data_IF_915794421851
#
_entry.id   IF_915794421851
#
_cell.length_a   1.000
_cell.length_b   1.000
_cell.length_c   1.000
_cell.angle_alpha   90.00
_cell.angle_beta   90.00
_cell.angle_gamma   90.00
#
_symmetry.space_group_name_H-M   'P 1'
#
loop_
_entity.id
_entity.type
_entity.pdbx_description
1 polymer ?
#
# COMPACT_ATOMS: atom_id res chain seq x y z
N UNK A 1 -48.68 40.87 71.17
CA UNK A 1 -49.22 42.26 71.10
C UNK A 1 -47.61 43.41 70.53
N UNK A 2 -48.52 44.14 69.48
CA UNK A 2 -48.12 44.95 68.83
C UNK A 2 -47.22 44.93 67.40
N UNK A 3 -47.48 45.56 66.49
CA UNK A 3 -47.34 46.31 65.60
C UNK A 3 -45.62 46.97 65.26
N UNK A 4 -45.18 46.71 63.73
CA UNK A 4 -45.73 47.75 62.81
C UNK A 4 -44.51 48.12 61.99
N UNK A 5 -44.90 48.41 60.82
CA UNK A 5 -43.92 49.11 60.14
C UNK A 5 -42.51 49.68 59.57
N UNK A 6 -41.71 49.73 58.59
CA UNK A 6 -41.84 49.99 57.50
C UNK A 6 -40.88 50.81 56.81
N UNK A 7 -40.26 50.91 55.50
CA UNK A 7 -39.50 51.26 54.71
C UNK A 7 -37.86 51.37 55.42
N UNK A 8 -36.92 51.65 54.41
CA UNK A 8 -36.71 52.70 53.30
C UNK A 8 -35.56 52.57 52.76
N UNK A 9 -35.98 52.62 51.19
CA UNK A 9 -34.57 52.64 50.19
C UNK A 9 -33.20 53.41 50.49
N UNK A 10 -32.36 53.18 50.59
CA UNK A 10 -31.42 54.42 49.83
C UNK A 10 -29.87 53.68 49.23
N UNK A 11 -29.99 53.78 47.69
CA UNK A 11 -29.20 53.76 46.75
C UNK A 11 -27.81 54.73 47.32
N UNK A 12 -26.61 54.10 47.08
CA UNK A 12 -25.95 55.52 46.50
C UNK A 12 -25.06 54.31 45.62
N UNK A 13 -24.37 54.99 44.06
CA UNK A 13 -23.60 54.98 43.79
C UNK A 13 -22.31 54.82 43.54
N UNK A 14 -21.42 53.49 43.17
CA UNK A 14 -21.29 53.15 41.73
C UNK A 14 -19.65 53.36 41.64
N UNK A 15 -19.51 52.79 40.50
CA UNK A 15 -17.84 52.35 39.82
C UNK A 15 -17.04 52.14 40.54
N UNK A 16 -16.12 51.07 40.15
CA UNK A 16 -15.14 50.84 39.01
C UNK A 16 -14.73 49.72 39.03
N UNK A 17 -14.44 49.52 37.25
CA UNK A 17 -14.23 48.31 37.03
C UNK A 17 -12.64 47.73 36.94
N UNK A 18 -12.32 46.32 37.37
CA UNK A 18 -10.91 46.08 37.38
C UNK A 18 -10.86 44.50 36.66
N UNK A 19 -10.65 44.43 35.33
CA UNK A 19 -10.18 43.18 34.91
C UNK A 19 -8.65 42.21 36.06
N UNK A 20 -9.56 41.07 36.15
CA UNK A 20 -8.04 40.03 36.24
C UNK A 20 -8.53 38.91 35.45
N UNK A 21 -7.80 38.82 34.74
CA UNK A 21 -7.26 37.57 33.53
C UNK A 21 -6.72 36.31 34.28
N UNK A 22 -7.29 35.26 34.77
CA UNK A 22 -7.16 33.89 35.42
C UNK A 22 -6.35 32.90 34.18
N UNK A 23 -4.87 32.51 34.53
CA UNK A 23 -4.44 31.54 33.77
C UNK A 23 -3.91 30.81 34.63
N UNK A 24 -4.41 29.59 34.02
CA UNK A 24 -3.90 27.90 33.59
C UNK A 24 -3.31 27.49 35.24
N UNK A 25 -4.16 26.53 35.45
CA UNK A 25 -3.36 25.20 35.87
C UNK A 25 -4.23 24.24 36.42
N UNK A 26 -4.35 22.95 35.37
CA UNK A 26 -4.25 21.45 35.89
C UNK A 26 -5.60 21.09 35.73
N UNK A 27 -6.26 20.17 35.27
CA UNK A 27 -6.97 19.28 35.80
C UNK A 27 -7.99 18.25 34.73
N UNK A 28 -7.43 17.45 33.82
CA UNK A 28 -7.71 16.74 32.46
C UNK A 28 -8.92 16.28 32.52
N UNK A 29 -10.15 16.05 32.08
CA UNK A 29 -11.50 15.48 32.55
C UNK A 29 -11.73 14.80 30.82
N UNK A 30 -11.74 13.84 31.20
CA UNK A 30 -11.82 12.86 29.83
C UNK A 30 -13.13 12.91 29.11
N UNK A 31 -13.75 13.61 28.27
CA UNK A 31 -14.47 13.45 27.48
C UNK A 31 -14.46 12.46 26.55
N UNK A 32 -15.43 11.50 26.19
CA UNK A 32 -15.59 10.56 25.09
C UNK A 32 -15.84 11.23 23.83
N UNK A 33 -15.11 11.13 23.07
CA UNK A 33 -15.14 11.34 21.24
C UNK A 33 -16.11 10.14 20.94
N UNK A 34 -17.06 10.53 20.32
CA UNK A 34 -17.48 9.71 19.32
C UNK A 34 -16.59 9.53 18.48
N UNK A 35 -16.51 8.15 17.54
CA UNK A 35 -15.63 7.82 16.32
C UNK A 35 -16.48 8.33 15.45
N UNK A 36 -16.06 9.76 14.63
CA UNK A 36 -16.25 9.98 13.43
C UNK A 36 -15.88 9.01 12.01
N UNK A 37 -16.96 8.44 11.32
CA UNK A 37 -16.18 7.11 10.37
C UNK A 37 -16.45 7.50 9.10
N UNK A 38 -15.61 8.76 8.95
CA UNK A 38 -15.33 9.54 7.56
C UNK A 38 -13.78 10.36 7.70
N UNK A 39 -13.14 9.02 7.50
CA UNK A 39 -11.41 9.39 7.12
C UNK A 39 -11.16 10.07 5.82
N UNK A 40 -10.62 10.96 6.07
CA UNK A 40 -10.32 12.08 4.96
C UNK A 40 -10.04 11.27 3.86
N UNK A 41 -9.81 10.94 2.39
CA UNK A 41 -9.84 10.49 1.41
C UNK A 41 -7.79 10.72 1.38
N UNK A 42 -7.64 11.97 1.91
CA UNK A 42 -6.51 12.80 2.08
C UNK A 42 -5.54 11.30 2.87
N UNK A 43 -6.02 11.39 4.02
CA UNK A 43 -5.44 10.40 4.87
C UNK A 43 -5.17 8.88 4.08
N UNK A 44 -6.03 8.59 3.38
CA UNK A 44 -5.84 7.53 2.91
C UNK A 44 -4.96 7.03 2.42
N UNK A 45 -4.40 8.55 1.04
CA UNK A 45 -3.79 8.53 0.32
C UNK A 45 -2.29 9.20 1.26
N UNK A 46 -2.25 9.74 2.32
CA UNK A 46 -1.35 9.88 2.39
C UNK A 46 -0.68 8.85 3.29
N UNK A 47 -1.85 7.62 4.30
CA UNK A 47 -1.44 6.22 4.70
C UNK A 47 -0.70 5.33 3.56
N UNK A 48 -0.94 5.21 2.13
CA UNK A 48 -0.46 4.66 1.39
C UNK A 48 0.53 5.05 0.74
N UNK A 49 0.97 6.44 0.84
CA UNK A 49 1.94 7.20 0.31
C UNK A 49 2.62 6.76 1.35
N UNK A 50 2.83 6.61 2.68
CA UNK A 50 3.88 5.84 3.50
C UNK A 50 3.63 4.49 3.69
N UNK A 51 3.34 4.05 2.66
CA UNK A 51 3.15 2.06 2.32
C UNK A 51 4.81 2.07 2.62
N UNK A 52 5.61 1.36 2.97
CA UNK A 52 6.70 0.59 3.14
C UNK A 52 6.62 -0.68 2.47
N UNK A 53 6.27 -0.62 0.84
CA UNK A 53 6.72 -0.85 -0.61
C UNK A 53 8.49 -0.62 0.19
N UNK A 54 9.17 -2.04 -0.20
CA UNK A 54 10.46 -1.56 -0.68
C UNK A 54 10.59 -0.72 -1.82
N UNK A 55 11.43 -0.17 -1.74
CA UNK A 55 11.03 0.96 -2.97
C UNK A 55 11.88 0.25 -4.29
N UNK A 56 11.37 -0.40 -5.24
CA UNK A 56 12.04 -0.47 -6.48
C UNK A 56 13.54 -0.18 -6.33
N UNK A 57 13.88 0.72 -5.83
CA UNK A 57 15.18 1.23 -5.99
C UNK A 57 15.85 0.78 -4.78
N UNK A 58 15.10 0.25 -3.56
CA UNK A 58 15.95 -0.40 -2.34
C UNK A 58 15.90 -2.19 -2.78
N UNK A 59 14.88 -2.81 -3.18
CA UNK A 59 15.09 -3.94 -3.88
C UNK A 59 16.13 -3.85 -4.84
N UNK A 60 16.05 -3.07 -6.08
CA UNK A 60 17.27 -3.11 -7.20
C UNK A 60 18.70 -2.98 -6.32
N UNK A 61 18.79 -2.25 -5.29
CA UNK A 61 20.49 -1.71 -5.33
C UNK A 61 20.32 -3.64 -3.97
N UNK A 62 19.48 -3.80 -3.32
CA UNK A 62 19.98 -5.32 -2.23
C UNK A 62 19.90 -6.23 -3.67
N UNK A 63 19.38 -6.71 -4.57
CA UNK A 63 18.88 -7.61 -5.60
C UNK A 63 20.56 -7.59 -6.61
N UNK A 64 20.98 -6.47 -7.05
CA UNK A 64 22.63 -6.14 -7.26
C UNK A 64 23.51 -6.76 -6.31
N UNK A 65 22.93 -6.44 -5.17
CA UNK A 65 24.69 -7.15 -4.24
C UNK A 65 24.37 -8.29 -3.50
N UNK A 66 23.05 -8.92 -3.87
CA UNK A 66 22.78 -9.87 -3.67
C UNK A 66 23.54 -11.14 -4.92
N UNK A 67 23.87 -10.65 -6.42
CA UNK A 67 24.09 -11.56 -7.46
C UNK A 67 23.05 -12.14 -7.84
N UNK A 68 22.08 -12.31 -7.87
CA UNK A 68 21.06 -13.15 -8.11
C UNK A 68 20.86 -12.87 -9.62
N UNK A 69 20.65 -13.31 -10.31
CA UNK A 69 20.16 -13.00 -11.92
C UNK A 69 18.82 -12.94 -12.37
N UNK A 70 18.38 -12.38 -12.96
CA UNK A 70 17.30 -12.19 -13.88
C UNK A 70 17.02 -13.64 -14.03
N UNK A 71 15.23 -13.85 -13.23
CA UNK A 71 14.47 -15.17 -13.79
C UNK A 71 13.27 -14.85 -14.08
N UNK A 72 13.04 -15.09 -15.80
CA UNK A 72 12.01 -14.57 -16.49
C UNK A 72 10.82 -15.54 -15.92
N UNK A 73 11.06 -17.15 -15.92
CA UNK A 73 9.93 -18.10 -15.03
C UNK A 73 9.46 -17.82 -13.89
N UNK A 74 9.54 -16.67 -13.23
CA UNK A 74 8.91 -16.76 -11.71
C UNK A 74 8.02 -15.35 -12.22
N UNK A 75 8.09 -14.72 -13.38
CA UNK A 75 6.80 -13.53 -13.48
C UNK A 75 5.64 -13.64 -14.23
N UNK A 76 4.26 -13.21 -13.97
CA UNK A 76 3.55 -13.51 -14.56
C UNK A 76 3.41 -13.73 -15.88
N UNK A 77 2.66 -14.64 -16.70
CA UNK A 77 2.96 -15.09 -17.92
C UNK A 77 2.00 -13.66 -18.70
N UNK A 78 2.85 -13.01 -19.69
CA UNK A 78 2.14 -12.03 -20.16
C UNK A 78 0.88 -12.34 -21.06
N UNK A 79 0.76 -13.70 -21.38
CA UNK A 79 -0.08 -14.30 -22.16
C UNK A 79 -1.43 -14.77 -21.17
N UNK A 80 -1.40 -14.41 -20.13
CA UNK A 80 -2.58 -15.08 -18.84
C UNK A 80 -3.30 -13.16 -19.33
N UNK A 81 -3.11 -12.06 -19.95
CA UNK A 81 -3.61 -10.91 -19.80
C UNK A 81 -5.19 -11.04 -20.01
N UNK A 82 -5.26 -11.86 -21.58
CA UNK A 82 -6.43 -12.32 -22.05
C UNK A 82 -7.73 -12.99 -21.13
N UNK A 83 -6.77 -13.75 -20.20
CA UNK A 83 -7.86 -14.32 -19.04
C UNK A 83 -8.76 -13.38 -17.93
N UNK A 84 -8.43 -12.27 -17.57
CA UNK A 84 -8.84 -11.26 -16.80
C UNK A 84 -9.75 -10.77 -16.79
N UNK A 85 -11.08 -11.69 -16.82
CA UNK A 85 -12.39 -11.02 -17.28
C UNK A 85 -13.09 -10.12 -16.23
N UNK A 86 -13.05 -10.33 -14.97
CA UNK A 86 -13.48 -9.18 -14.37
C UNK A 86 -12.86 -8.53 -13.63
N UNK A 87 -13.30 -7.04 -13.24
CA UNK A 87 -13.00 -5.82 -12.87
C UNK A 87 -11.74 -6.02 -11.69
N UNK A 88 -12.38 -7.79 -10.92
CA UNK A 88 -11.64 -7.35 -9.68
C UNK A 88 -10.15 -8.41 -10.31
N UNK A 89 -10.11 -9.31 -11.45
CA UNK A 89 -9.18 -9.95 -11.72
C UNK A 89 -7.93 -9.04 -12.71
N UNK A 90 -8.97 -8.04 -13.04
CA UNK A 90 -7.72 -7.21 -13.86
C UNK A 90 -6.88 -6.07 -12.61
N UNK A 91 -7.91 -5.45 -11.77
CA UNK A 91 -7.30 -4.92 -10.67
C UNK A 91 -6.41 -5.93 -10.06
N UNK A 92 -6.58 -6.71 -9.56
CA UNK A 92 -4.99 -7.63 -8.90
C UNK A 92 -3.94 -7.81 -10.33
N UNK A 93 -4.13 -8.61 -11.00
CA UNK A 93 -3.49 -8.32 -12.32
C UNK A 93 -2.64 -7.13 -12.63
N UNK A 94 -2.92 -6.24 -13.18
CA UNK A 94 -2.70 -4.87 -12.90
C UNK A 94 -1.40 -4.58 -11.61
N UNK A 95 -1.93 -5.08 -10.61
CA UNK A 95 -0.75 -5.14 -9.51
C UNK A 95 0.57 -5.77 -9.78
N UNK A 96 -0.05 -7.15 -9.92
CA UNK A 96 0.89 -7.98 -10.56
C UNK A 96 1.85 -7.63 -11.67
N UNK A 97 0.90 -7.60 -12.63
CA UNK A 97 2.24 -7.18 -13.95
C UNK A 97 3.06 -5.80 -13.72
N UNK A 98 2.28 -4.89 -12.83
CA UNK A 98 3.11 -4.03 -12.44
C UNK A 98 4.75 -4.09 -11.47
N UNK A 99 4.27 -5.42 -10.53
CA UNK A 99 5.05 -5.81 -9.59
C UNK A 99 6.37 -6.23 -10.69
N UNK A 100 6.23 -6.92 -11.93
CA UNK A 100 6.48 -7.74 -12.71
C UNK A 100 7.62 -6.55 -13.51
N UNK A 101 6.77 -5.72 -14.07
CA UNK A 101 7.35 -4.57 -14.84
C UNK A 101 8.45 -3.80 -13.67
N UNK A 102 8.05 -3.63 -12.78
CA UNK A 102 9.73 -3.30 -11.97
C UNK A 102 10.69 -4.00 -11.48
N UNK A 103 10.34 -5.22 -11.20
CA UNK A 103 11.12 -6.80 -11.61
C UNK A 103 11.54 -6.76 -12.44
N UNK A 104 11.50 -6.60 -13.77
CA UNK A 104 12.74 -6.55 -15.37
C UNK A 104 13.01 -5.37 -15.59
N UNK A 105 12.49 -4.29 -15.21
CA UNK A 105 13.25 -2.95 -15.09
C UNK A 105 14.46 -2.79 -14.21
N UNK A 106 14.56 -3.44 -12.86
CA UNK A 106 15.25 -3.33 -11.76
C UNK A 106 16.49 -4.16 -12.45
N UNK A 107 15.91 -5.35 -13.33
CA UNK A 107 17.32 -6.02 -13.86
C UNK A 107 17.82 -5.32 -15.47
N UNK A 108 16.89 -4.51 -15.97
CA UNK A 108 17.34 -3.49 -17.14
C UNK A 108 17.19 -4.65 -18.33
N UNK A 109 15.75 -5.31 -17.89
CA UNK A 109 15.18 -6.41 -18.94
C UNK A 109 14.37 -5.80 -20.07
N UNK A 110 15.00 -5.02 -20.91
CA UNK A 110 14.22 -4.41 -21.87
C UNK A 110 13.24 -4.70 -22.60
N UNK A 111 13.48 -6.05 -23.05
CA UNK A 111 12.33 -6.73 -23.82
C UNK A 111 11.46 -6.67 -22.98
N UNK A 112 11.36 -7.43 -21.87
CA UNK A 112 10.56 -7.87 -20.79
C UNK A 112 10.06 -6.82 -20.07
N UNK A 113 10.47 -5.78 -19.84
CA UNK A 113 10.39 -4.42 -19.54
C UNK A 113 8.82 -4.06 -20.55
N UNK A 114 9.09 -3.96 -21.64
CA UNK A 114 8.10 -3.51 -22.56
C UNK A 114 7.02 -4.34 -23.21
N UNK A 115 7.14 -5.59 -22.69
CA UNK A 115 6.15 -6.60 -22.69
C UNK A 115 5.31 -6.57 -21.24
N UNK A 116 5.48 -6.21 -20.02
CA UNK A 116 4.90 -5.79 -18.91
C UNK A 116 4.14 -4.67 -19.07
N UNK A 117 5.20 -3.37 -20.12
CA UNK A 117 4.22 -2.39 -19.78
C UNK A 117 2.98 -2.51 -20.81
N UNK A 118 3.18 -3.33 -21.52
CA UNK A 118 2.00 -3.51 -22.99
C UNK A 118 0.54 -4.47 -22.06
N UNK A 119 0.93 -5.27 -21.46
CA UNK A 119 -0.35 -6.00 -20.40
C UNK A 119 -0.85 -4.96 -19.29
N UNK A 120 -0.06 -4.55 -18.54
CA UNK A 120 -0.36 -3.19 -17.53
C UNK A 120 -1.47 -2.16 -18.62
N UNK A 121 -0.85 -1.70 -19.30
CA UNK A 121 -1.74 -0.48 -20.60
C UNK A 121 -2.97 -1.57 -21.04
N UNK A 122 -2.54 -2.09 -21.24
CA UNK A 122 -3.97 -3.33 -21.39
C UNK A 122 -5.16 -3.04 -20.70
N UNK A 123 -4.67 -3.58 -19.45
CA UNK A 123 -5.54 -3.42 -18.07
C UNK A 123 -6.03 -2.06 -17.31
N UNK A 124 -5.42 -1.46 -17.75
CA UNK A 124 -5.15 0.00 -17.51
C UNK A 124 -6.76 0.64 -17.84
N UNK A 125 -6.28 0.29 -19.64
CA UNK A 125 -7.81 0.57 -20.92
C UNK A 125 -8.63 -0.26 -19.79
N UNK A 126 -8.95 -1.58 -20.06
CA UNK A 126 -9.58 -2.19 -19.38
C UNK A 126 -10.61 -2.06 -18.15
N UNK A 127 -10.09 -1.15 -17.87
CA UNK A 127 -10.36 -0.96 -16.14
C UNK A 127 -10.96 0.61 -16.20
N UNK A 128 -10.79 1.24 -17.56
CA UNK A 128 -10.99 2.64 -17.28
C UNK A 128 -10.03 4.14 -16.86
N UNK A 129 -9.18 3.06 -16.23
CA UNK A 129 -7.96 4.38 -15.90
C UNK A 129 -7.45 5.17 -16.90
N UNK A 130 -7.55 6.44 -16.53
CA UNK A 130 -7.45 7.66 -18.06
C UNK A 130 -6.31 7.37 -18.82
N UNK A 131 -6.80 7.77 -19.90
CA UNK A 131 -5.67 7.37 -21.42
C UNK A 131 -4.57 8.58 -21.53
N UNK A 132 -4.97 9.56 -20.87
CA UNK A 132 -3.69 10.51 -20.61
C UNK A 132 -2.67 10.21 -19.91
N UNK A 133 -2.71 9.32 -18.99
CA UNK A 133 -1.95 9.13 -18.03
C UNK A 133 -1.52 7.66 -18.59
N UNK A 134 -1.97 7.27 -19.62
CA UNK A 134 -1.07 6.01 -20.17
C UNK A 134 -0.88 5.97 -21.39
N UNK A 135 -0.61 7.02 -22.21
CA UNK A 135 -0.12 7.68 -23.33
C UNK A 135 1.49 8.53 -22.63
N UNK A 136 1.01 8.98 -21.80
CA UNK A 136 2.81 9.74 -21.32
C UNK A 136 3.38 8.87 -20.36
N UNK A 137 2.93 8.01 -20.10
CA UNK A 137 2.93 6.72 -18.89
C UNK A 137 4.13 6.05 -20.10
N UNK A 138 3.68 5.61 -21.14
CA UNK A 138 4.34 4.77 -22.37
C UNK A 138 5.94 5.20 -22.73
N UNK A 139 5.30 6.47 -23.21
CA UNK A 139 6.71 7.53 -23.75
C UNK A 139 7.98 7.85 -22.78
N UNK A 140 7.18 7.91 -21.52
CA UNK A 140 8.17 7.97 -20.48
C UNK A 140 9.17 6.89 -20.15
N UNK A 141 8.44 5.94 -20.33
CA UNK A 141 9.18 4.44 -19.95
C UNK A 141 9.81 3.97 -21.24
N UNK A 142 9.78 4.43 -22.69
CA UNK A 142 10.94 3.91 -23.64
C UNK A 142 11.57 5.11 -23.62
N UNK A 143 11.86 6.52 -23.30
CA UNK A 143 12.56 7.53 -22.85
C UNK A 143 14.02 7.18 -22.13
N UNK A 144 13.42 6.52 -21.07
CA UNK A 144 14.15 6.28 -20.07
C UNK A 144 14.65 4.86 -19.63
N UNK A 145 14.10 3.81 -20.86
CA UNK A 145 14.53 2.61 -20.83
C UNK A 145 15.99 1.98 -20.69
N UNK A 146 16.86 2.80 -20.87
CA UNK A 146 18.32 2.91 -20.94
C UNK A 146 19.00 3.43 -19.24
N UNK A 147 18.09 4.17 -18.75
CA UNK A 147 18.36 4.63 -17.38
C UNK A 147 17.31 3.94 -16.25
N UNK A 148 18.74 3.16 -15.58
CA UNK A 148 17.47 2.31 -14.60
C UNK A 148 17.14 3.11 -13.42
N UNK A 149 17.50 3.91 -12.92
CA UNK A 149 17.43 4.96 -12.03
C UNK A 149 15.96 5.97 -12.35
N UNK A 150 16.04 6.53 -13.80
CA UNK A 150 15.06 6.81 -14.29
C UNK A 150 14.08 6.64 -14.77
N UNK A 151 14.22 5.22 -14.78
CA UNK A 151 13.26 4.39 -14.81
C UNK A 151 11.93 3.64 -13.80
N UNK A 152 12.91 3.72 -13.16
CA UNK A 152 12.36 3.02 -11.34
C UNK A 152 11.28 4.55 -11.12
N UNK A 153 12.29 6.09 -11.32
CA UNK A 153 11.11 6.81 -10.90
C UNK A 153 9.58 6.98 -11.69
N UNK A 154 10.07 6.60 -12.95
CA UNK A 154 8.75 6.80 -13.51
C UNK A 154 7.62 5.64 -13.56
N UNK A 155 8.17 4.47 -13.04
CA UNK A 155 7.47 3.31 -13.14
C UNK A 155 6.53 3.58 -11.43
N UNK A 156 7.45 4.10 -10.05
CA UNK A 156 6.74 4.43 -9.00
C UNK A 156 5.71 5.14 -9.32
N UNK A 157 6.19 6.08 -9.89
CA UNK A 157 5.15 7.86 -10.20
C UNK A 157 3.97 7.21 -10.54
N UNK A 158 4.19 5.99 -11.98
CA UNK A 158 3.11 5.67 -11.90
C UNK A 158 1.86 4.68 -11.38
N UNK A 159 2.31 3.72 -10.46
CA UNK A 159 2.05 3.05 -9.79
C UNK A 159 1.03 4.35 -8.78
N UNK A 160 1.65 5.29 -7.86
CA UNK A 160 0.74 5.96 -7.82
C UNK A 160 -0.05 7.23 -7.95
N UNK A 161 0.15 7.26 -9.25
CA UNK A 161 -0.71 8.20 -9.94
C UNK A 161 -2.06 7.21 -10.23
N UNK A 162 -1.70 5.76 -10.78
CA UNK A 162 -3.13 4.64 -11.11
C UNK A 162 -3.77 4.47 -9.63
N UNK A 163 -2.96 5.04 -8.45
CA UNK A 163 -3.56 4.71 -7.27
C UNK A 163 -4.97 6.21 -6.79
N UNK A 164 -3.83 7.20 -6.76
CA UNK A 164 -4.77 8.36 -6.86
C UNK A 164 -6.13 8.47 -7.68
N UNK A 165 -5.99 8.26 -9.06
CA UNK A 165 -6.96 7.92 -10.06
C UNK A 165 -8.25 7.01 -9.75
N UNK A 166 -7.53 6.29 -9.01
CA UNK A 166 -8.84 5.41 -8.67
C UNK A 166 -9.29 5.84 -7.21
N UNK A 167 -8.54 5.93 -6.69
CA UNK A 167 -9.12 6.39 -4.95
C UNK A 167 -10.28 8.09 -5.32
N UNK A 168 -9.71 8.52 -6.08
CA UNK A 168 -10.25 10.14 -6.40
C UNK A 168 -11.68 10.25 -7.33
N UNK A 169 -11.79 8.76 -7.83
CA UNK A 169 -13.02 8.42 -8.66
C UNK A 169 -13.87 7.36 -7.90
N UNK A 170 -13.76 7.36 -7.02
CA UNK A 170 -14.35 6.50 -6.28
C UNK A 170 -14.54 5.00 -5.98
N UNK A 171 -13.35 4.49 -6.80
CA UNK A 171 -12.95 3.03 -7.29
C UNK A 171 -11.68 2.30 -6.02
N UNK A 172 -12.35 2.92 -4.80
CA UNK A 172 -11.33 2.44 -3.63
C UNK A 172 -11.28 1.15 -3.63
N UNK A 173 -11.83 0.17 -3.71
CA UNK A 173 -12.05 -1.54 -3.73
C UNK A 173 -11.27 -1.69 -4.50
N UNK A 174 -11.06 -1.19 -5.94
CA UNK A 174 -10.29 -1.29 -6.81
C UNK A 174 -8.96 -1.04 -6.90
N UNK A 175 -8.81 0.05 -6.12
CA UNK A 175 -7.45 0.23 -5.84
C UNK A 175 -6.10 -0.69 -4.43
N UNK A 176 -7.44 -1.17 -4.05
CA UNK A 176 -6.77 -1.68 -2.57
C UNK A 176 -6.40 -3.27 -3.48
N UNK A 177 -7.20 -3.44 -4.55
CA UNK A 177 -7.07 -4.67 -5.22
C UNK A 177 -5.57 -5.14 -5.88
N UNK A 178 -5.54 -3.99 -6.66
CA UNK A 178 -4.50 -3.41 -7.28
C UNK A 178 -3.29 -3.29 -6.43
N UNK A 179 -3.10 -2.58 -5.50
CA UNK A 179 -2.02 -2.72 -3.95
C UNK A 179 -1.98 -4.33 -3.85
N UNK A 180 -2.95 -4.65 -3.26
CA UNK A 180 -2.98 -6.45 -3.00
C UNK A 180 -1.91 -6.69 -3.73
N UNK A 181 -2.72 -7.43 -5.40
CA UNK A 181 -1.80 -7.79 -6.49
C UNK A 181 -0.29 -7.42 -6.17
N UNK A 182 -0.03 -6.78 -6.13
CA UNK A 182 1.72 -6.05 -6.46
C UNK A 182 2.19 -5.97 -4.85
N UNK A 183 1.63 -6.21 -4.01
CA UNK A 183 2.62 -7.09 -2.74
C UNK A 183 2.55 -7.79 -2.75
N UNK A 184 1.38 -8.62 -3.14
CA UNK A 184 1.74 -10.54 -3.07
C UNK A 184 2.78 -10.77 -3.82
N UNK A 185 2.81 -10.63 -5.73
CA UNK A 185 3.86 -10.37 -6.63
C UNK A 185 4.99 -10.17 -5.48
N UNK A 186 5.53 -9.08 -5.58
CA UNK A 186 6.56 -8.57 -4.83
C UNK A 186 7.30 -9.29 -3.79
N UNK A 187 6.52 -9.77 -3.03
CA UNK A 187 6.60 -10.51 -1.77
C UNK A 187 7.40 -11.95 -2.80
N UNK A 188 6.28 -12.92 -3.80
CA UNK A 188 6.34 -13.73 -4.33
C UNK A 188 8.03 -14.04 -4.60
N UNK A 189 7.99 -12.82 -5.89
CA UNK A 189 9.35 -12.47 -6.48
C UNK A 189 10.72 -12.25 -5.39
N UNK A 190 10.62 -11.56 -4.41
CA UNK A 190 11.45 -11.83 -3.19
C UNK A 190 11.70 -13.09 -2.68
N UNK A 191 10.98 -13.93 -2.45
CA UNK A 191 10.46 -15.15 -1.87
C UNK A 191 11.74 -16.21 -2.79
N UNK A 192 10.78 -16.20 -4.22
CA UNK A 192 11.58 -16.97 -4.98
C UNK A 192 13.59 -16.60 -5.44
N UNK A 193 13.63 -15.80 -5.42
CA UNK A 193 15.24 -14.76 -5.71
C UNK A 193 16.03 -15.55 -4.35
N UNK A 194 15.29 -15.16 -3.09
CA UNK A 194 16.62 -16.04 -2.03
C UNK A 194 16.45 -17.39 -2.20
N UNK A 195 15.78 -18.53 -2.66
CA UNK A 195 15.78 -19.87 -2.91
C UNK A 195 17.05 -19.97 -3.95
N UNK A 196 17.41 -19.32 -4.84
CA UNK A 196 17.92 -19.21 -6.09
C UNK A 196 19.27 -18.40 -5.34
N UNK A 197 19.62 -17.31 -4.43
CA UNK A 197 20.70 -17.04 -3.67
C UNK A 197 21.66 -17.86 -3.64
N UNK A 198 23.02 -17.56 -3.10
CA UNK A 198 24.13 -18.24 -2.65
C UNK A 198 24.16 -17.56 -1.43
N UNK A 199 24.25 -16.22 -1.57
CA UNK A 199 24.34 -15.63 0.04
C UNK A 199 22.61 -14.74 -0.09
N UNK A 200 21.97 -15.13 1.02
CA UNK A 200 20.14 -14.71 1.07
C UNK A 200 19.92 -14.03 2.36
N UNK A 201 21.20 -13.63 2.98
CA UNK A 201 20.83 -12.89 4.48
C UNK A 201 20.39 -11.73 4.00
N UNK A 202 20.90 -10.90 2.98
CA UNK A 202 20.34 -9.35 3.05
C UNK A 202 18.66 -9.71 2.02
N UNK A 203 18.62 -10.46 1.33
CA UNK A 203 16.66 -11.07 0.68
C UNK A 203 16.44 -11.11 1.75
N UNK A 204 16.58 -12.29 2.89
CA UNK A 204 16.04 -12.51 3.88
C UNK A 204 15.64 -11.29 5.17
N UNK A 205 16.64 -9.96 5.11
CA UNK A 205 15.99 -8.91 5.75
C UNK A 205 15.13 -8.46 4.98
N UNK A 206 15.02 -8.17 3.90
CA UNK A 206 14.03 -7.79 2.82
C UNK A 206 12.77 -8.92 3.04
N UNK A 207 12.44 -9.70 3.20
CA UNK A 207 11.45 -10.22 3.51
C UNK A 207 10.85 -10.09 4.69
N UNK A 208 11.98 -10.35 5.68
CA UNK A 208 11.26 -9.83 7.43
C UNK A 208 10.70 -7.93 7.07
N UNK A 209 11.52 -7.20 6.38
CA UNK A 209 11.09 -6.06 6.64
C UNK A 209 9.49 -5.80 5.85
N UNK A 210 9.32 -6.87 4.70
CA UNK A 210 7.97 -6.90 4.38
C UNK A 210 6.43 -6.47 5.37
N UNK A 211 6.84 -7.27 6.23
CA UNK A 211 5.91 -7.50 7.13
C UNK A 211 4.77 -6.30 7.82
N UNK A 212 5.65 -5.26 7.46
CA UNK A 212 4.77 -3.54 8.51
C UNK A 212 4.26 -3.22 6.96
N UNK A 213 4.48 -3.61 5.95
CA UNK A 213 3.46 -3.01 4.79
C UNK A 213 2.26 -4.20 5.09
N UNK A 214 2.24 -5.57 4.83
CA UNK A 214 1.42 -6.07 5.00
C UNK A 214 0.20 -5.48 6.28
N UNK A 215 0.90 -5.86 7.34
CA UNK A 215 -0.23 -5.20 8.51
C UNK A 215 -1.17 -3.95 8.08
N UNK A 216 -0.27 -3.01 7.08
CA UNK A 216 -1.19 -1.71 7.44
C UNK A 216 -2.33 -1.73 6.53
N UNK A 217 -1.65 -3.00 4.84
CA UNK A 217 -2.52 -3.46 3.79
C UNK A 217 -4.15 -3.75 4.40
N UNK A 218 -3.43 -4.99 5.18
CA UNK A 218 -4.76 -5.59 5.81
C UNK A 218 -5.74 -4.62 6.89
N UNK A 219 -4.82 -3.59 7.64
CA UNK A 219 -6.12 -2.67 8.50
C UNK A 219 -6.71 -2.00 7.16
N UNK A 220 -6.16 -1.40 5.64
CA UNK A 220 -7.31 -0.47 4.72
C UNK A 220 -7.90 -1.86 3.90
N UNK A 221 -7.51 -3.16 3.97
CA UNK A 221 -8.41 -3.74 3.58
C UNK A 221 -10.10 -4.28 4.40
N UNK A 222 -9.38 -4.06 5.70
CA UNK A 222 -10.63 -4.47 6.83
C UNK A 222 -11.64 -3.37 6.95
N UNK A 223 -11.18 -1.99 6.75
CA UNK A 223 -12.05 -0.76 6.88
C UNK A 223 -12.95 -0.83 5.36
N UNK A 224 -12.45 -1.69 4.72
CA UNK A 224 -13.33 -1.46 3.28
C UNK A 224 -14.12 -2.66 3.11
N UNK A 225 -14.21 -3.86 4.20
CA UNK A 225 -14.27 -5.57 4.08
C UNK A 225 -15.95 -5.55 3.59
N UNK A 226 -16.74 -4.47 3.12
CA UNK A 226 -17.99 -4.32 3.01
C UNK A 226 -18.71 -4.64 1.93
N UNK A 227 -17.49 -4.60 0.71
CA UNK A 227 -17.21 -4.91 -0.40
C UNK A 227 -16.54 -6.69 -0.69
N UNK A 228 -17.13 -7.15 -1.05
CA UNK A 228 -17.00 -8.61 -1.35
C UNK A 228 -15.57 -9.46 -1.98
N UNK A 229 -15.54 -8.54 -2.87
CA UNK A 229 -13.81 -8.63 -3.32
C UNK A 229 -12.48 -8.37 -2.18
N UNK A 230 -13.12 -7.25 -1.89
CA UNK A 230 -11.77 -6.66 -1.07
C UNK A 230 -12.05 -7.85 0.25
N UNK A 231 -12.98 -8.34 1.19
CA UNK A 231 -13.47 -9.14 1.90
C UNK A 231 -12.35 -10.27 1.28
N UNK A 232 -12.56 -11.10 0.11
CA UNK A 232 -11.73 -12.01 0.10
C UNK A 232 -10.50 -12.14 -0.18
N UNK A 233 -9.77 -10.49 -0.25
CA UNK A 233 -8.80 -10.27 -0.92
C UNK A 233 -7.83 -10.42 0.92
N UNK A 234 -8.58 -9.87 1.86
CA UNK A 234 -8.17 -9.73 2.90
C UNK A 234 -8.15 -10.88 3.51
N UNK A 235 -8.72 -11.64 3.39
CA UNK A 235 -8.50 -13.52 3.79
C UNK A 235 -7.56 -13.85 3.95
N UNK A 236 -7.37 -13.33 1.96
CA UNK A 236 -5.86 -14.01 1.19
C UNK A 236 -4.50 -13.77 2.17
N UNK A 237 -4.73 -11.83 2.29
CA UNK A 237 -3.85 -11.46 3.11
C UNK A 237 -3.28 -12.16 4.30
N UNK A 238 -4.12 -11.92 5.13
CA UNK A 238 -4.59 -12.54 6.48
C UNK A 238 -3.85 -14.10 6.54
N UNK A 239 -3.99 -14.75 5.41
CA UNK A 239 -3.58 -15.96 5.24
C UNK A 239 -1.63 -15.94 5.07
N UNK A 240 -1.54 -15.33 4.52
CA UNK A 240 -0.04 -14.55 4.46
C UNK A 240 0.62 -14.09 5.36
N UNK A 241 -0.15 -13.44 6.50
CA UNK A 241 0.22 -12.81 7.67
C UNK A 241 0.46 -13.75 8.72
N UNK A 242 0.07 -14.72 8.66
CA UNK A 242 -0.22 -15.92 9.61
C UNK A 242 0.99 -16.87 9.09
N UNK A 243 1.79 -16.66 8.00
CA UNK A 243 2.95 -17.40 7.65
C UNK A 243 4.11 -16.73 8.07
N UNK A 244 4.30 -15.15 8.08
CA UNK A 244 4.97 -13.93 9.18
C UNK A 244 4.81 -14.35 10.11
N UNK A 245 3.83 -14.73 10.76
CA UNK A 245 4.25 -15.20 12.37
C UNK A 245 5.93 -15.98 12.55
N UNK A 246 6.28 -16.84 11.86
CA UNK A 246 7.20 -17.33 12.09
C UNK A 246 8.69 -17.38 11.41
N UNK A 247 8.42 -15.96 11.02
CA UNK A 247 8.94 -15.13 10.23
C UNK A 247 9.84 -13.85 10.93
N UNK A 248 10.15 -13.88 12.22
CA UNK A 248 10.91 -12.96 13.19
C UNK A 248 12.02 -13.34 14.12
N UNK A 249 12.66 -11.88 14.46
CA UNK A 249 13.85 -11.78 15.19
C UNK A 249 14.98 -11.75 14.27
N UNK A 250 16.34 -11.88 14.89
CA UNK A 250 17.51 -11.35 13.94
C UNK A 250 18.30 -12.62 13.41
N UNK A 251 17.74 -13.45 13.80
CA UNK A 251 17.87 -15.36 13.14
C UNK A 251 16.70 -15.86 12.74
N UNK A 252 16.08 -15.59 11.69
CA UNK A 252 15.31 -16.28 10.93
C UNK A 252 15.32 -17.49 10.63
N UNK A 253 14.96 -18.79 10.84
CA UNK A 253 14.78 -20.28 10.41
C UNK A 253 14.15 -20.24 9.09
N UNK A 254 15.33 -21.03 8.71
CA UNK A 254 14.84 -21.26 6.79
C UNK A 254 13.98 -21.63 6.68
N UNK A 255 13.25 -22.61 7.46
CA UNK A 255 11.79 -23.11 7.35
C UNK A 255 11.07 -22.38 7.74
N UNK A 256 10.89 -21.13 8.47
CA UNK A 256 9.83 -20.41 8.23
C UNK A 256 9.97 -19.80 7.38
N UNK A 257 11.28 -19.30 6.25
CA UNK A 257 11.24 -18.67 4.88
C UNK A 257 10.81 -19.50 3.77
N UNK A 258 11.00 -20.43 4.25
CA UNK A 258 10.63 -21.61 2.78
C UNK A 258 8.68 -22.26 3.26
N UNK A 259 7.90 -21.61 4.40
CA UNK A 259 6.75 -22.22 4.44
C UNK A 259 6.38 -20.58 4.15
N UNK A 260 6.66 -19.56 4.55
CA UNK A 260 6.13 -18.37 4.03
C UNK A 260 6.35 -18.43 2.72
N UNK A 261 7.23 -18.73 1.74
CA UNK A 261 7.55 -18.75 0.44
C UNK A 261 6.44 -19.80 -0.10
N UNK A 262 6.07 -20.63 0.23
CA UNK A 262 4.99 -21.74 -0.41
C UNK A 262 3.80 -21.37 0.03
N UNK A 263 3.01 -20.53 1.23
CA UNK A 263 1.83 -19.80 1.42
C UNK A 263 1.32 -18.82 0.13
N UNK A 264 2.95 -17.91 0.25
CA UNK A 264 2.36 -17.11 -0.72
C UNK A 264 2.64 -17.42 -2.56
N UNK A 265 3.16 -17.77 -2.47
CA UNK A 265 3.30 -18.86 -4.05
C UNK A 265 2.15 -19.58 -4.08
N UNK A 266 1.25 -20.51 -3.08
CA UNK A 266 -0.16 -20.66 -3.34
C UNK A 266 -1.00 -19.83 -3.55
N UNK A 267 -0.79 -18.60 -2.74
CA UNK A 267 -1.81 -17.58 -3.20
C UNK A 267 -1.81 -17.24 -4.24
N UNK A 268 -0.13 -16.66 -4.77
CA UNK A 268 -0.54 -15.95 -5.78
C UNK A 268 -1.18 -17.11 -7.06
N UNK A 269 -0.91 -18.24 -6.77
CA UNK A 269 -0.93 -18.95 -8.41
C UNK A 269 -2.86 -18.89 -8.29
N UNK A 270 -3.70 -18.84 -7.45
CA UNK A 270 -5.37 -18.71 -7.43
C UNK A 270 -5.24 -17.28 -7.75
N UNK A 271 -4.15 -16.47 -7.83
CA UNK A 271 -4.72 -14.69 -8.40
C UNK A 271 -4.22 -14.74 -10.00
N UNK A 272 -3.48 -15.45 -10.64
CA UNK A 272 -2.47 -15.38 -12.05
C UNK A 272 -3.79 -16.81 -12.96
N UNK A 273 -4.63 -17.22 -12.45
CA UNK A 273 -5.41 -18.28 -13.28
C UNK A 273 -6.78 -17.98 -14.41
#
# INVERSE_FOLDING_TARGET
>A
MKTLLNATKLSIYGLSFAFVLTSCGGGQQASTEAQDENLPKDSLVKMVTKYPLPTAFEVTNLLNKAGAGFILSISNSTNNVDKYFTEKSKAINLGIYGADLAYASTYQMKQETMNYLKVSKKLIDELQISTEFNATFAERVEKNIDNQDSLIQVISDSFFKTYEFLTNNGKDNLSLLVMSGSWTEGLYITTQIEKTSKNNQDIVKIIVNQNGSLVKLIELLDKNKANADVAEMLVKLQTISEAYKGVQGDKVDAKAIANLSSVVEKIRNEMVK
#
